data_IF_561581745263
#
_entry.id   IF_561581745263
#
_cell.length_a   1.000
_cell.length_b   1.000
_cell.length_c   1.000
_cell.angle_alpha   90.00
_cell.angle_beta   90.00
_cell.angle_gamma   90.00
#
_symmetry.space_group_name_H-M   'P 1'
#
loop_
_entity.id
_entity.type
_entity.pdbx_description
1 polymer ?
#
# COMPACT_ATOMS: atom_id res chain seq x y z
N UNK A 1 -25.06 -8.80 -8.10
CA UNK A 1 -24.08 -9.45 -7.28
C UNK A 1 -23.09 -8.36 -6.59
N UNK A 2 -23.06 -8.23 -5.58
CA UNK A 2 -22.00 -7.17 -4.88
C UNK A 2 -20.83 -7.97 -5.47
N UNK A 3 -20.00 -7.27 -6.40
CA UNK A 3 -18.91 -6.99 -7.01
C UNK A 3 -17.71 -6.89 -5.33
N UNK A 4 -17.20 -7.40 -4.70
CA UNK A 4 -16.25 -7.51 -3.44
C UNK A 4 -15.36 -6.60 -3.54
N UNK A 5 -14.67 -5.37 -2.91
CA UNK A 5 -13.71 -4.23 -3.47
C UNK A 5 -12.44 -4.75 -2.88
N UNK A 6 -11.53 -4.80 -3.03
CA UNK A 6 -10.17 -4.92 -2.26
C UNK A 6 -9.30 -3.48 -2.63
N UNK A 7 -9.23 -3.07 -1.32
CA UNK A 7 -8.98 -1.37 -1.06
C UNK A 7 -7.06 -1.68 -0.81
N UNK A 8 -5.76 -1.16 -1.74
CA UNK A 8 -4.52 -0.50 -1.85
C UNK A 8 -3.91 0.69 -1.48
N UNK A 9 -3.24 0.55 -0.45
CA UNK A 9 -2.47 2.00 -0.27
C UNK A 9 -1.27 1.91 -1.63
N UNK A 10 -1.02 2.75 -2.61
CA UNK A 10 -0.78 3.69 -3.46
C UNK A 10 0.13 4.62 -3.44
N UNK A 11 1.82 4.21 -3.38
CA UNK A 11 2.75 5.20 -3.79
C UNK A 11 4.33 4.84 -4.72
N UNK A 12 4.86 5.38 -4.76
CA UNK A 12 5.47 5.74 -5.97
C UNK A 12 6.91 4.27 -5.30
N UNK A 13 6.83 3.92 -4.06
CA UNK A 13 7.55 3.00 -3.49
C UNK A 13 7.65 1.61 -4.31
N UNK A 14 8.64 1.08 -3.88
CA UNK A 14 8.78 -0.81 -4.18
C UNK A 14 7.69 -1.33 -3.71
N UNK A 15 7.65 -0.59 -2.27
CA UNK A 15 6.95 -1.45 -1.55
C UNK A 15 5.34 -1.70 -1.80
N UNK A 16 4.56 -0.47 -2.30
CA UNK A 16 3.49 0.18 -3.15
C UNK A 16 3.06 -0.86 -4.04
N UNK A 17 4.34 -1.20 -5.29
CA UNK A 17 4.07 -1.82 -6.57
C UNK A 17 3.89 -3.44 -6.26
N UNK A 18 4.82 -3.54 -5.41
CA UNK A 18 4.05 -4.74 -5.02
C UNK A 18 3.06 -5.40 -4.53
N UNK A 19 1.99 -4.23 -3.48
CA UNK A 19 1.23 -4.21 -3.26
C UNK A 19 0.08 -4.52 -4.29
N UNK A 20 -0.13 -3.14 -5.10
CA UNK A 20 -0.76 -2.96 -6.29
C UNK A 20 -0.56 -4.35 -7.19
N UNK A 21 0.83 -4.75 -7.37
CA UNK A 21 0.73 -6.21 -8.08
C UNK A 21 -0.15 -7.68 -7.62
N UNK A 22 -0.02 -7.50 -6.35
CA UNK A 22 -0.71 -8.63 -5.87
C UNK A 22 -1.50 -8.62 -5.64
N UNK A 23 -2.31 -6.93 -5.15
CA UNK A 23 -3.64 -6.41 -5.21
C UNK A 23 -4.35 -7.01 -6.30
N UNK A 24 -4.15 -7.21 -7.15
CA UNK A 24 -4.76 -6.95 -8.85
C UNK A 24 -4.74 -8.59 -9.19
N UNK A 25 -3.92 -9.08 -8.91
CA UNK A 25 -4.00 -10.84 -9.32
C UNK A 25 -5.07 -11.10 -8.09
N UNK A 26 -5.38 -10.44 -7.11
CA UNK A 26 -6.49 -11.42 -6.02
C UNK A 26 -7.34 -10.24 -6.69
N UNK A 27 -8.00 -9.38 -7.30
CA UNK A 27 -9.12 -9.00 -7.75
C UNK A 27 -9.28 -9.57 -8.61
N UNK A 28 -8.45 -9.78 -9.56
CA UNK A 28 -8.97 -10.81 -11.28
C UNK A 28 -9.21 -12.03 -10.68
N UNK A 29 -8.86 -13.18 -9.52
CA UNK A 29 -9.10 -14.16 -9.30
C UNK A 29 -10.33 -14.61 -8.25
N UNK A 30 -10.76 -13.49 -7.77
CA UNK A 30 -12.19 -13.42 -6.97
C UNK A 30 -12.84 -12.55 -7.48
N UNK A 31 -13.12 -12.27 -8.78
CA UNK A 31 -13.72 -10.84 -9.74
C UNK A 31 -14.34 -9.65 -8.39
N UNK A 32 -13.28 -9.57 -7.59
CA UNK A 32 -13.58 -8.24 -6.73
C UNK A 32 -13.05 -7.18 -7.89
N UNK A 33 -13.95 -5.73 -7.64
CA UNK A 33 -13.24 -4.41 -7.72
C UNK A 33 -11.72 -4.01 -7.00
N UNK A 34 -10.78 -3.62 -8.04
CA UNK A 34 -9.20 -2.41 -7.03
C UNK A 34 -9.47 -1.21 -7.05
N UNK A 35 -9.69 -0.72 -5.91
CA UNK A 35 -9.23 0.56 -5.40
C UNK A 35 -8.07 0.89 -4.77
N UNK A 36 -7.36 1.47 -5.45
CA UNK A 36 -6.05 1.92 -5.75
C UNK A 36 -6.16 3.46 -4.23
N UNK A 37 -5.93 3.81 -3.75
CA UNK A 37 -5.47 5.15 -2.76
C UNK A 37 -4.82 5.79 -2.56
N UNK A 38 -4.45 6.59 -3.19
CA UNK A 38 -2.89 7.43 -3.22
C UNK A 38 -3.39 8.36 -1.99
N UNK A 39 -2.62 9.17 -0.52
CA UNK A 39 -2.73 9.74 0.26
C UNK A 39 -1.85 10.51 0.36
N UNK A 40 -2.38 11.82 -0.02
CA UNK A 40 -1.03 13.00 0.45
C UNK A 40 -1.25 13.65 1.97
N UNK A 41 -0.41 13.19 2.67
CA UNK A 41 -0.21 13.29 3.99
C UNK A 41 -0.02 14.93 4.07
N UNK A 42 -0.61 15.92 3.98
CA UNK A 42 -0.20 17.23 3.87
C UNK A 42 0.18 17.44 5.82
N UNK A 43 1.42 17.68 5.74
CA UNK A 43 1.19 18.41 7.71
C UNK A 43 0.52 19.06 7.79
N UNK A 44 -0.19 18.69 8.61
CA UNK A 44 -1.64 19.77 9.30
C UNK A 44 -0.85 20.89 10.50
N UNK A 45 0.53 20.78 10.05
CA UNK A 45 0.73 21.92 10.91
C UNK A 45 0.55 23.11 10.59
N UNK A 46 0.73 24.07 11.06
CA UNK A 46 0.30 25.69 11.41
C UNK A 46 1.71 26.40 10.77
N UNK A 47 2.79 25.15 10.33
CA UNK A 47 4.21 25.31 9.86
C UNK A 47 4.28 25.85 8.19
N UNK A 48 3.51 26.52 7.67
CA UNK A 48 3.36 26.97 6.39
C UNK A 48 5.05 27.63 6.00
N UNK A 49 5.97 27.68 6.79
CA UNK A 49 7.76 27.92 6.96
C UNK A 49 8.16 26.81 6.30
N UNK A 50 8.05 25.92 7.06
CA UNK A 50 8.68 24.17 7.14
C UNK A 50 8.26 23.34 5.92
N UNK A 51 6.73 24.13 5.22
CA UNK A 51 6.55 23.49 3.86
C UNK A 51 6.93 24.43 2.76
N UNK A 52 6.74 25.64 2.76
CA UNK A 52 7.63 26.73 1.93
C UNK A 52 9.01 25.97 1.49
N UNK A 53 9.89 25.88 2.50
CA UNK A 53 11.12 25.51 2.50
C UNK A 53 11.75 23.95 1.28
N UNK A 54 10.38 22.78 2.12
CA UNK A 54 10.62 21.80 1.48
C UNK A 54 10.34 21.93 0.60
N UNK A 55 9.15 22.33 -0.41
CA UNK A 55 8.46 22.67 -1.60
C UNK A 55 9.74 23.32 -2.45
N UNK A 56 10.53 23.86 -2.01
CA UNK A 56 10.83 24.90 -2.67
C UNK A 56 12.45 24.43 -3.18
N UNK A 57 12.95 23.43 -2.34
CA UNK A 57 13.96 22.32 -2.21
C UNK A 57 13.32 21.42 -3.20
N UNK A 58 12.56 20.26 -3.54
CA UNK A 58 12.13 19.16 -3.67
C UNK A 58 11.16 19.40 -5.33
N UNK A 59 10.50 20.79 -5.44
CA UNK A 59 9.92 20.92 -6.37
C UNK A 59 10.96 21.53 -7.58
N UNK A 60 10.54 20.80 -9.09
CA UNK A 60 10.98 21.63 -10.07
C UNK A 60 10.49 23.07 -10.58
N UNK A 61 11.28 24.03 -10.94
CA UNK A 61 10.72 25.75 -10.69
C UNK A 61 9.13 25.22 -12.11
N UNK A 62 8.19 25.79 -11.31
CA UNK A 62 7.09 25.82 -12.10
C UNK A 62 5.89 24.29 -12.07
N UNK A 63 6.60 23.87 -11.11
CA UNK A 63 5.75 22.14 -10.59
C UNK A 63 4.59 22.37 -9.66
N UNK A 64 3.24 21.55 -10.15
CA UNK A 64 2.38 21.67 -9.14
C UNK A 64 2.28 20.34 -8.39
N UNK A 65 2.35 20.58 -7.19
CA UNK A 65 2.76 19.82 -6.14
C UNK A 65 1.59 18.47 -6.14
N UNK A 66 0.45 18.90 -6.45
CA UNK A 66 -0.36 17.42 -7.21
C UNK A 66 0.14 16.79 -8.00
N UNK A 67 0.41 17.23 -8.69
CA UNK A 67 0.89 16.91 -10.23
C UNK A 67 2.32 15.98 -9.65
N UNK A 68 2.87 16.50 -8.84
CA UNK A 68 4.52 16.13 -8.70
C UNK A 68 3.94 14.35 -8.06
N UNK A 69 3.26 14.64 -6.80
CA UNK A 69 2.47 13.34 -6.45
C UNK A 69 1.76 12.66 -7.10
N UNK A 70 1.02 12.66 -7.66
CA UNK A 70 -0.20 12.22 -8.27
C UNK A 70 0.45 11.45 -9.64
N UNK A 71 1.26 11.81 -10.60
CA UNK A 71 1.90 11.17 -11.86
C UNK A 71 2.94 9.78 -11.24
N UNK A 72 3.60 10.04 -10.49
CA UNK A 72 4.24 8.76 -10.09
C UNK A 72 3.26 7.60 -9.40
N UNK A 73 2.00 7.57 -8.87
CA UNK A 73 1.06 6.53 -8.77
C UNK A 73 0.24 6.23 -9.39
N UNK A 74 -0.44 7.45 -10.39
CA UNK A 74 -1.09 6.85 -11.47
C UNK A 74 -0.50 5.98 -12.23
N UNK A 75 1.18 6.44 -12.72
CA UNK A 75 2.17 5.04 -13.69
C UNK A 75 2.01 3.34 -12.77
N UNK A 76 1.89 3.92 -11.35
CA UNK A 76 2.26 2.58 -9.98
C UNK A 76 0.59 1.40 -10.88
N UNK A 77 -0.22 2.67 -10.64
CA UNK A 77 -1.39 2.22 -10.93
C UNK A 77 -1.61 1.38 -12.21
N UNK A 78 -1.26 2.36 -13.29
CA UNK A 78 -1.39 1.69 -14.96
C UNK A 78 -0.25 0.29 -14.96
N UNK A 79 0.69 0.24 -14.48
CA UNK A 79 1.59 -0.89 -14.51
C UNK A 79 0.46 -2.08 -14.36
N UNK A 80 -0.38 -2.49 -13.60
CA UNK A 80 -1.33 -3.71 -13.21
C UNK A 80 -2.25 -3.66 -14.55
N UNK A 81 -2.51 -2.95 -15.07
CA UNK A 81 -3.84 -3.33 -16.80
C UNK A 81 -4.94 -2.90 -15.92
N UNK A 82 -5.53 -1.60 -15.39
CA UNK A 82 -6.03 -1.63 -14.86
C UNK A 82 -8.22 -2.37 -15.35
N UNK A 83 -8.58 -3.11 -15.15
CA UNK A 83 -10.12 -3.67 -15.73
C UNK A 83 -11.23 -2.72 -15.57
N UNK A 84 -12.01 -2.71 -16.25
CA UNK A 84 -13.22 -1.59 -16.19
C UNK A 84 -13.73 -1.92 -14.78
N UNK A 85 -13.67 -0.60 -14.30
CA UNK A 85 -14.29 -0.54 -12.63
C UNK A 85 -13.96 -0.39 -11.39
N UNK A 86 -11.86 -0.42 -12.15
CA UNK A 86 -10.97 -0.25 -10.96
C UNK A 86 -10.73 1.02 -10.81
N UNK A 87 -10.12 1.47 -9.82
CA UNK A 87 -10.13 3.17 -9.66
C UNK A 87 -9.29 3.65 -9.10
N UNK A 88 -8.43 4.86 -9.10
CA UNK A 88 -7.18 5.42 -8.44
C UNK A 88 -8.02 6.29 -7.66
N UNK A 89 -8.21 6.41 -6.64
CA UNK A 89 -8.45 7.98 -5.53
C UNK A 89 -7.35 8.69 -5.25
N UNK A 90 -7.47 9.83 -5.20
CA UNK A 90 -6.27 10.94 -4.29
C UNK A 90 -7.11 11.36 -3.28
N UNK A 91 -6.45 10.88 -2.23
CA UNK A 91 -7.47 11.74 -0.93
C UNK A 91 -6.30 12.47 -0.33
N UNK A 92 -6.46 13.52 0.69
CA UNK A 92 -5.87 14.60 1.75
C UNK A 92 -6.16 13.96 2.98
N UNK A 93 -4.57 13.79 3.73
CA UNK A 93 -4.98 13.49 5.12
C UNK A 93 -4.26 12.70 5.86
N UNK A 94 -4.31 12.48 6.73
CA UNK A 94 -3.42 11.25 7.35
C UNK A 94 -3.73 9.97 6.84
N UNK A 95 -2.61 9.37 6.70
CA UNK A 95 -2.45 8.42 5.25
C UNK A 95 -3.73 6.85 6.07
N UNK A 96 -2.87 6.72 7.65
CA UNK A 96 -3.65 5.50 7.81
C UNK A 96 -5.32 5.92 8.45
N UNK A 97 -6.19 6.69 8.99
CA UNK A 97 -6.64 7.49 8.89
C UNK A 97 -8.03 7.38 7.69
N UNK A 98 -7.65 7.72 6.24
CA UNK A 98 -7.95 7.50 5.16
C UNK A 98 -8.26 6.02 4.64
N UNK A 99 -7.02 5.67 4.78
CA UNK A 99 -6.75 4.20 4.24
C UNK A 99 -8.18 3.07 5.22
N UNK A 100 -8.18 3.13 6.36
CA UNK A 100 -9.68 2.74 7.52
C UNK A 100 -10.38 2.82 6.90
N UNK A 101 -10.78 4.12 6.99
CA UNK A 101 -12.19 4.86 6.21
C UNK A 101 -12.70 4.30 4.99
N UNK A 102 -11.52 4.33 3.63
CA UNK A 102 -11.87 3.59 2.34
C UNK A 102 -11.95 2.08 2.41
N UNK A 103 -11.66 1.72 3.70
CA UNK A 103 -11.55 0.04 3.69
C UNK A 103 -12.91 -0.53 4.45
N UNK A 104 -13.40 0.18 4.81
CA UNK A 104 -14.40 -0.34 5.98
C UNK A 104 -15.69 -1.69 4.94
N UNK A 105 -15.89 -1.33 4.06
CA UNK A 105 -16.79 -2.18 2.96
C UNK A 105 -15.84 -3.14 2.29
N UNK A 106 -14.60 -2.79 2.44
CA UNK A 106 -14.26 -4.03 1.64
C UNK A 106 -13.72 -5.03 1.95
N UNK A 107 -13.52 -6.17 1.06
CA UNK A 107 -13.20 -7.63 1.41
C UNK A 107 -11.55 -7.55 2.14
N UNK A 108 -10.90 -6.85 1.91
CA UNK A 108 -9.61 -6.37 2.64
C UNK A 108 -8.89 -5.12 2.44
N UNK A 109 -7.83 -4.70 3.22
CA UNK A 109 -7.22 -3.62 2.56
C UNK A 109 -5.59 -4.70 2.49
N UNK A 110 -4.91 -3.98 1.75
CA UNK A 110 -3.60 -4.25 0.93
C UNK A 110 -2.85 -3.73 1.10
N UNK A 111 -1.56 -3.72 1.84
CA UNK A 111 0.25 -2.17 2.48
C UNK A 111 0.81 -2.95 1.62
N UNK A 112 1.73 -2.14 1.37
CA UNK A 112 3.01 -2.72 0.75
C UNK A 112 3.82 -2.63 2.45
N UNK A 113 4.87 -3.46 2.55
CA UNK A 113 5.88 -4.00 3.53
C UNK A 113 7.14 -3.96 3.42
N UNK A 114 7.61 -3.06 4.48
CA UNK A 114 8.97 -3.08 4.04
C UNK A 114 9.75 -4.47 4.61
N UNK A 115 10.86 -4.94 4.12
CA UNK A 115 11.59 -5.89 4.59
C UNK A 115 12.37 -5.29 5.06
N UNK A 116 12.32 -5.53 6.80
CA UNK A 116 13.40 -5.44 8.06
C UNK A 116 13.17 -6.82 8.52
N UNK A 117 14.41 -7.49 9.32
CA UNK A 117 14.25 -9.22 9.96
C UNK A 117 13.58 -8.43 11.22
N UNK A 118 12.14 -9.66 11.22
CA UNK A 118 11.46 -9.61 11.94
C UNK A 118 9.88 -9.15 11.72
N UNK A 119 9.11 -10.05 12.54
CA UNK A 119 7.23 -9.87 11.62
C UNK A 119 6.76 -8.66 12.06
N UNK A 120 7.71 -7.96 13.39
CA UNK A 120 7.33 -7.00 13.87
C UNK A 120 8.00 -5.32 13.31
N UNK A 121 8.41 -5.80 12.45
CA UNK A 121 9.15 -4.55 11.22
C UNK A 121 8.21 -4.63 10.06
N UNK A 122 7.07 -5.30 9.53
CA UNK A 122 6.46 -5.19 8.25
C UNK A 122 5.22 -4.21 8.47
N UNK A 123 5.50 -3.69 9.50
CA UNK A 123 4.16 -2.31 9.37
C UNK A 123 4.72 -1.19 10.31
N UNK A 124 6.55 -0.91 10.53
CA UNK A 124 6.80 0.04 10.82
C UNK A 124 6.63 1.54 10.62
N UNK A 125 5.86 1.39 9.67
CA UNK A 125 5.44 2.98 9.13
C UNK A 125 4.35 3.14 9.86
N UNK A 126 4.00 4.48 10.34
CA UNK A 126 2.57 5.47 11.15
C UNK A 126 1.74 4.69 10.27
N UNK A 127 1.82 5.05 9.05
CA UNK A 127 0.50 4.54 8.18
C UNK A 127 -0.05 2.71 8.31
N UNK A 128 0.95 2.13 8.51
CA UNK A 128 0.99 0.29 8.93
C UNK A 128 0.19 -0.03 9.83
N UNK A 129 0.94 0.63 11.30
CA UNK A 129 1.03 0.30 12.29
C UNK A 129 -0.54 1.13 13.06
N UNK A 130 -1.10 2.26 12.46
CA UNK A 130 -2.20 2.79 12.45
C UNK A 130 -3.64 1.63 11.92
N UNK A 131 -3.56 1.58 10.90
CA UNK A 131 -4.42 0.03 10.39
C UNK A 131 -4.12 -0.53 10.91
N UNK A 132 -3.04 -1.21 11.01
CA UNK A 132 -3.29 -2.43 11.87
C UNK A 132 -4.03 -2.56 13.15
N UNK A 133 -4.03 -1.70 13.67
CA UNK A 133 -5.27 -1.41 14.93
C UNK A 133 -6.72 -0.85 14.58
N UNK A 134 -6.80 -0.73 13.38
CA UNK A 134 -7.95 0.40 13.51
C UNK A 134 -8.76 -0.52 12.35
N UNK A 135 -8.44 -1.31 10.91
CA UNK A 135 -9.47 -1.68 10.01
C UNK A 135 -10.34 -2.80 10.82
N UNK A 136 -11.49 -2.83 10.30
CA UNK A 136 -12.46 -3.76 10.46
C UNK A 136 -12.48 -4.58 9.78
N UNK A 137 -11.38 -4.87 8.43
CA UNK A 137 -11.46 -6.10 7.29
C UNK A 137 -10.04 -6.45 7.55
N UNK A 138 -9.75 -7.78 6.63
CA UNK A 138 -8.75 -8.14 6.67
C UNK A 138 -7.79 -7.34 5.71
N UNK A 139 -6.61 -7.34 6.73
CA UNK A 139 -5.03 -6.81 6.46
C UNK A 139 -4.05 -7.47 5.83
N UNK A 140 -3.58 -6.69 4.50
CA UNK A 140 -2.61 -8.14 3.89
C UNK A 140 -1.68 -7.05 3.96
N UNK A 141 -0.21 -7.56 4.34
CA UNK A 141 1.09 -6.93 4.53
C UNK A 141 2.07 -7.18 3.03
N UNK A 142 1.95 -7.22 2.08
CA UNK A 142 2.67 -7.43 0.67
C UNK A 142 4.21 -6.99 0.89
N UNK A 143 5.25 -8.01 1.26
CA UNK A 143 6.90 -7.72 1.44
C UNK A 143 7.16 -7.49 0.00
N UNK A 144 8.31 -6.46 -0.33
CA UNK A 144 8.67 -6.34 -1.27
C UNK A 144 9.74 -6.99 -1.24
N UNK A 145 9.84 -8.07 -1.78
CA UNK A 145 10.03 -9.46 -2.06
C UNK A 145 11.96 -8.91 -2.90
N UNK A 146 13.17 -9.32 -2.15
CA UNK A 146 14.26 -9.85 -2.67
C UNK A 146 14.11 -11.23 -2.71
N UNK A 147 14.27 -11.82 -3.82
CA UNK A 147 14.56 -13.38 -4.09
C UNK A 147 14.10 -14.56 -3.45
N UNK A 148 13.11 -15.05 -4.28
CA UNK A 148 11.83 -16.57 -3.45
C UNK A 148 13.44 -17.33 -2.81
N UNK A 149 13.19 -17.49 -1.15
CA UNK A 149 13.94 -18.03 -0.37
C UNK A 149 13.39 -19.55 -0.48
N UNK A 150 14.73 -20.00 -1.49
CA UNK A 150 14.50 -21.48 -1.71
C UNK A 150 14.19 -21.93 -0.33
N UNK A 151 13.10 -22.43 0.19
CA UNK A 151 12.77 -23.22 1.57
C UNK A 151 13.53 -24.78 0.97
N UNK A 152 14.90 -24.62 1.53
CA UNK A 152 15.60 -25.52 1.73
C UNK A 152 14.82 -26.47 2.62
N UNK A 153 13.97 -27.41 2.57
CA UNK A 153 13.81 -28.64 3.20
C UNK A 153 14.70 -29.08 4.53
N UNK A 154 14.23 -29.12 5.53
CA UNK A 154 14.94 -29.74 6.77
C UNK A 154 13.85 -30.43 6.99
N UNK A 155 13.49 -31.68 6.24
CA UNK A 155 12.77 -32.74 6.63
C UNK A 155 14.29 -33.27 7.36
N UNK A 156 14.17 -33.27 8.60
CA UNK A 156 14.54 -35.04 9.42
C UNK A 156 13.64 -35.06 10.64
N UNK A 157 12.59 -35.92 10.46
CA UNK A 157 12.07 -36.67 11.32
C UNK A 157 12.87 -37.45 11.87
N UNK A 158 13.45 -37.37 13.62
CA UNK A 158 13.78 -37.99 13.97
C UNK A 158 13.31 -39.17 14.51
N UNK A 159 13.48 -40.68 13.98
CA UNK A 159 12.29 -41.77 13.89
C UNK A 159 12.71 -41.95 15.63
N UNK A 160 11.77 -42.04 16.42
CA UNK A 160 12.19 -42.72 18.07
C UNK A 160 11.83 -43.72 17.74
N UNK A 161 12.91 -44.70 17.84
CA UNK A 161 13.21 -46.26 18.00
C UNK A 161 12.73 -46.61 19.32
N UNK A 162 12.09 -48.08 19.26
CA UNK A 162 11.58 -48.69 20.49
C UNK A 162 12.69 -48.74 21.99
#
# INVERSE_FOLDING_TARGET
MDQGRIVVGVDDSAQARAAVRWAAEQARSTGCVLHGVHVLDWPRTNDMYGYAVAADQVLPDGADLETFYRVPSEEVFAEVDPEPGWRLTFAQGHAGHVLVDCSRDARMLVLGACEHTGVMRLLNGSTGHYCLNHVECPLVAVPCGTSPRRHAGRGRAAAVGP
#
